data_IF_688784055921
#
_entry.id   IF_688784055921
#
_cell.length_a   1.000
_cell.length_b   1.000
_cell.length_c   1.000
_cell.angle_alpha   90.00
_cell.angle_beta   90.00
_cell.angle_gamma   90.00
#
_symmetry.space_group_name_H-M   'P 1'
#
loop_
_entity.id
_entity.type
_entity.pdbx_description
1 polymer ?
#
# COMPACT_ATOMS: atom_id res chain seq x y z
N UNK A 1 -9.84 -39.13 19.02
CA UNK A 1 -11.42 -38.92 18.80
C UNK A 1 -11.94 -37.71 18.57
N UNK A 2 -11.92 -36.80 19.27
CA UNK A 2 -12.36 -35.33 19.60
C UNK A 2 -12.02 -34.54 18.06
N UNK A 3 -10.85 -35.04 17.39
CA UNK A 3 -10.11 -34.23 16.46
C UNK A 3 -11.03 -34.26 15.27
N UNK A 4 -11.75 -35.72 15.48
CA UNK A 4 -12.41 -35.78 13.55
C UNK A 4 -13.92 -34.89 13.56
N UNK A 5 -14.40 -34.93 14.29
CA UNK A 5 -15.46 -33.68 14.65
C UNK A 5 -15.11 -32.30 14.49
N UNK A 6 -14.69 -31.86 14.66
CA UNK A 6 -13.95 -30.29 14.17
C UNK A 6 -13.87 -29.90 12.64
N UNK A 7 -13.49 -31.44 11.89
CA UNK A 7 -13.21 -31.60 10.18
C UNK A 7 -14.35 -31.42 9.79
N UNK A 8 -15.63 -32.27 10.43
CA UNK A 8 -16.61 -32.89 9.92
C UNK A 8 -17.49 -31.48 9.69
N UNK A 9 -17.25 -30.29 10.88
CA UNK A 9 -18.36 -29.47 10.77
C UNK A 9 -17.98 -28.18 10.11
N UNK A 10 -16.89 -27.93 9.66
CA UNK A 10 -16.29 -26.98 8.97
C UNK A 10 -16.04 -26.44 7.27
N UNK A 11 -16.65 -28.17 6.94
CA UNK A 11 -15.94 -28.25 5.38
C UNK A 11 -14.21 -27.20 4.98
N UNK A 12 -13.23 -26.95 6.04
CA UNK A 12 -12.36 -26.42 5.40
C UNK A 12 -11.25 -27.58 5.61
N UNK A 13 -10.54 -28.34 3.82
CA UNK A 13 -9.82 -28.75 3.94
C UNK A 13 -8.74 -27.66 4.05
N UNK A 14 -8.00 -27.95 5.17
CA UNK A 14 -6.29 -27.12 5.38
C UNK A 14 -5.75 -28.20 4.76
N UNK A 15 -5.48 -28.30 3.20
CA UNK A 15 -4.34 -29.34 2.64
C UNK A 15 -3.52 -27.99 2.75
N UNK A 16 -2.11 -28.23 2.96
CA UNK A 16 -0.91 -27.58 2.49
C UNK A 16 -0.79 -26.25 2.51
N UNK A 17 -0.55 -25.41 3.28
CA UNK A 17 0.05 -24.71 3.30
C UNK A 17 1.66 -24.91 4.14
N UNK A 18 2.32 -25.26 2.56
CA UNK A 18 3.67 -25.82 3.22
C UNK A 18 4.51 -24.46 3.29
N UNK A 19 4.87 -24.19 4.64
CA UNK A 19 5.67 -22.83 4.72
C UNK A 19 7.15 -22.75 4.18
N UNK A 20 7.65 -23.41 3.48
CA UNK A 20 8.80 -24.12 2.74
C UNK A 20 9.39 -23.58 1.89
N UNK A 21 8.45 -22.36 0.80
CA UNK A 21 8.76 -22.37 -0.50
C UNK A 21 8.83 -20.84 -0.77
N UNK A 22 10.50 -20.65 -1.36
CA UNK A 22 10.83 -19.65 -1.85
C UNK A 22 9.83 -18.85 -3.05
N UNK A 23 8.83 -17.91 -2.61
CA UNK A 23 7.66 -17.33 -3.41
C UNK A 23 8.64 -16.40 -4.53
N UNK A 24 7.94 -16.65 -5.79
CA UNK A 24 8.40 -15.97 -6.47
C UNK A 24 7.32 -14.70 -6.44
N UNK A 25 7.64 -13.26 -7.37
CA UNK A 25 7.11 -12.38 -7.14
C UNK A 25 5.79 -12.63 -7.91
N UNK A 26 5.84 -13.55 -9.41
CA UNK A 26 4.89 -14.28 -9.46
C UNK A 26 3.78 -15.02 -8.63
N UNK A 27 4.07 -16.04 -7.59
CA UNK A 27 3.38 -16.86 -7.17
C UNK A 27 2.52 -15.85 -5.68
N UNK A 28 3.52 -14.79 -5.60
CA UNK A 28 2.90 -13.61 -4.15
C UNK A 28 1.43 -13.09 -4.80
N UNK A 29 1.75 -12.29 -6.14
CA UNK A 29 0.81 -11.68 -6.71
C UNK A 29 -0.69 -12.47 -7.04
N UNK A 30 -0.35 -13.67 -7.64
CA UNK A 30 -1.33 -14.67 -8.20
C UNK A 30 -2.25 -15.31 -6.58
N UNK A 31 -1.13 -15.30 -5.59
CA UNK A 31 -2.08 -15.57 -4.44
C UNK A 31 -3.03 -14.65 -3.58
N UNK A 32 -2.10 -13.07 -3.85
CA UNK A 32 -2.99 -12.20 -3.09
C UNK A 32 -4.43 -11.86 -4.12
N UNK A 33 -4.51 -12.12 -5.72
CA UNK A 33 -5.17 -11.80 -6.41
C UNK A 33 -6.57 -12.70 -6.04
N UNK A 34 -6.38 -14.01 -6.16
CA UNK A 34 -7.23 -14.81 -5.47
C UNK A 34 -7.86 -15.27 -4.37
N UNK A 35 -7.06 -14.50 -3.08
CA UNK A 35 -7.84 -14.24 -2.00
C UNK A 35 -8.33 -13.10 -1.97
N UNK A 36 -8.10 -12.10 -2.68
CA UNK A 36 -8.79 -11.00 -2.73
C UNK A 36 -10.19 -10.72 -3.16
N UNK A 37 -10.41 -11.81 -4.47
CA UNK A 37 -11.16 -11.93 -5.25
C UNK A 37 -11.60 -13.05 -5.22
N UNK A 38 -11.93 -13.85 -4.17
CA UNK A 38 -11.96 -15.23 -3.78
C UNK A 38 -12.67 -14.99 -2.39
N UNK A 39 -12.27 -15.22 -1.67
CA UNK A 39 -12.73 -15.42 -0.01
C UNK A 39 -13.30 -14.17 1.15
N UNK A 40 -12.19 -13.10 0.41
CA UNK A 40 -12.84 -11.79 0.97
C UNK A 40 -13.69 -11.34 0.15
N UNK A 41 -13.70 -11.61 -1.02
CA UNK A 41 -15.22 -10.78 -1.91
C UNK A 41 -16.43 -11.47 -1.54
N UNK A 42 -16.35 -12.89 -0.98
CA UNK A 42 -17.12 -13.60 -0.51
C UNK A 42 -17.76 -12.74 0.97
N UNK A 43 -16.84 -13.16 1.29
CA UNK A 43 -17.01 -12.20 2.88
C UNK A 43 -17.76 -10.57 3.50
N UNK A 44 -17.12 -9.90 2.64
CA UNK A 44 -17.36 -8.53 2.17
C UNK A 44 -18.56 -8.18 1.21
N UNK A 45 -19.43 -9.49 1.27
CA UNK A 45 -20.81 -9.86 0.28
C UNK A 45 -20.72 -9.17 -1.20
N UNK A 46 -19.47 -8.76 -1.77
CA UNK A 46 -19.12 -8.05 -3.24
C UNK A 46 -19.42 -8.64 -4.19
N UNK A 47 -20.39 -9.70 -4.06
CA UNK A 47 -21.07 -11.07 -5.15
C UNK A 47 -21.10 -10.47 -6.33
N UNK A 48 -22.04 -9.51 -6.15
CA UNK A 48 -22.67 -8.76 -7.22
C UNK A 48 -22.13 -7.45 -8.09
N UNK A 49 -20.95 -7.11 -7.47
CA UNK A 49 -20.10 -5.84 -8.07
C UNK A 49 -19.45 -6.97 -9.26
N UNK A 50 -19.57 -6.17 -10.65
CA UNK A 50 -18.77 -6.70 -11.47
C UNK A 50 -17.25 -6.02 -11.70
N UNK A 51 -16.61 -5.60 -10.64
CA UNK A 51 -15.00 -5.21 -10.78
C UNK A 51 -14.37 -5.97 -9.95
N UNK A 52 -12.97 -6.56 -10.25
CA UNK A 52 -12.79 -7.17 -9.67
C UNK A 52 -11.20 -6.39 -8.75
N UNK A 53 -10.67 -6.89 -7.33
CA UNK A 53 -10.05 -6.14 -7.08
C UNK A 53 -8.61 -6.30 -8.00
N UNK A 54 -7.40 -5.24 -7.61
CA UNK A 54 -6.59 -4.81 -8.92
C UNK A 54 -7.07 -4.07 -10.08
N UNK A 55 -8.12 -4.50 -10.25
CA UNK A 55 -8.48 -3.08 -11.49
C UNK A 55 -8.47 -1.66 -11.25
N UNK A 56 -7.81 -0.82 -12.11
CA UNK A 56 -7.55 0.40 -11.98
C UNK A 56 -8.55 1.53 -12.74
N UNK A 57 -9.21 2.33 -12.73
CA UNK A 57 -10.23 3.23 -13.34
C UNK A 57 -9.23 3.85 -14.29
N UNK A 58 -9.51 3.73 -15.44
CA UNK A 58 -8.97 5.26 -16.19
C UNK A 58 -9.68 6.40 -16.38
N UNK A 59 -11.22 6.60 -15.96
CA UNK A 59 -12.47 7.29 -15.73
C UNK A 59 -11.96 8.21 -14.90
N UNK A 60 -11.32 7.50 -13.41
CA UNK A 60 -11.12 8.45 -12.23
C UNK A 60 -9.49 9.19 -12.55
N UNK A 61 -9.05 8.57 -13.29
CA UNK A 61 -7.66 9.00 -13.56
C UNK A 61 -7.66 10.24 -14.26
N UNK A 62 -8.61 10.34 -15.77
CA UNK A 62 -8.61 11.46 -16.61
C UNK A 62 -9.43 12.69 -15.79
N UNK A 63 -10.44 12.19 -14.71
CA UNK A 63 -11.05 13.42 -13.91
C UNK A 63 -10.10 14.11 -13.00
N UNK A 64 -9.14 13.47 -12.30
CA UNK A 64 -7.91 14.27 -11.45
C UNK A 64 -6.35 14.46 -12.52
N UNK A 65 -6.52 14.51 -13.57
CA UNK A 65 -5.77 14.46 -14.31
C UNK A 65 -5.04 16.00 -14.28
N UNK A 66 -5.97 17.15 -14.16
CA UNK A 66 -5.47 18.21 -13.93
C UNK A 66 -4.86 18.65 -13.15
N UNK A 67 -5.09 17.93 -11.92
CA UNK A 67 -3.89 18.16 -10.82
C UNK A 67 -2.90 16.89 -10.14
N UNK A 68 -2.69 15.93 -11.09
CA UNK A 68 -1.74 14.95 -11.26
C UNK A 68 -0.44 15.86 -11.42
N UNK A 69 0.20 15.60 -10.90
CA UNK A 69 1.88 16.12 -10.83
C UNK A 69 2.02 17.48 -10.10
N UNK A 70 0.66 18.38 -9.52
CA UNK A 70 0.83 19.70 -9.00
C UNK A 70 2.10 19.34 -8.09
N UNK A 71 2.98 20.02 -7.63
CA UNK A 71 3.39 20.12 -6.26
C UNK A 71 2.47 20.62 -4.83
N UNK A 72 2.46 20.23 -3.98
CA UNK A 72 1.76 19.74 -2.68
C UNK A 72 2.52 20.58 -1.71
N UNK A 73 3.27 20.60 -1.88
CA UNK A 73 4.38 21.87 -0.59
C UNK A 73 3.71 22.97 0.24
N UNK A 74 2.89 24.08 -0.66
CA UNK A 74 2.27 24.78 0.38
C UNK A 74 1.36 23.86 1.55
N UNK A 75 0.90 22.81 0.76
CA UNK A 75 -0.16 21.88 2.15
C UNK A 75 0.64 21.83 3.16
N UNK A 76 1.89 21.03 2.77
CA UNK A 76 2.94 20.51 3.66
C UNK A 76 3.56 21.21 4.76
N UNK A 77 3.95 22.63 4.09
CA UNK A 77 4.15 24.24 4.44
C UNK A 77 3.56 24.38 5.98
N UNK A 78 2.08 24.63 5.47
CA UNK A 78 0.98 24.71 6.17
C UNK A 78 0.87 23.71 7.10
N UNK A 79 0.66 22.62 7.37
CA UNK A 79 0.54 21.58 8.25
C UNK A 79 1.90 21.71 9.45
N UNK A 80 3.21 21.64 8.82
CA UNK A 80 4.13 22.05 9.74
C UNK A 80 3.96 23.69 10.43
N UNK A 81 3.73 24.68 9.73
CA UNK A 81 4.15 25.86 10.60
C UNK A 81 2.73 26.09 11.24
N UNK A 82 1.15 25.25 10.90
CA UNK A 82 0.58 25.87 11.78
C UNK A 82 -0.19 24.98 12.42
N UNK A 83 0.49 23.51 12.69
CA UNK A 83 -0.51 22.72 13.55
C UNK A 83 1.35 21.72 14.25
N UNK A 84 0.92 21.45 15.59
CA UNK A 84 1.59 20.71 16.16
C UNK A 84 2.24 19.11 15.50
N UNK A 85 1.56 18.90 14.08
CA UNK A 85 1.14 17.37 13.59
C UNK A 85 3.29 17.17 13.39
N UNK A 86 3.60 15.97 13.61
CA UNK A 86 4.75 15.58 12.92
C UNK A 86 4.33 14.93 12.02
N UNK A 87 5.30 15.09 10.98
CA UNK A 87 5.31 14.71 9.44
C UNK A 87 6.18 14.38 9.04
N UNK A 88 6.15 12.96 8.89
CA UNK A 88 7.26 11.99 8.43
C UNK A 88 7.54 11.25 6.52
N UNK A 89 7.89 11.87 5.98
CA UNK A 89 8.14 11.86 4.42
C UNK A 89 9.48 10.19 4.33
N UNK A 90 8.80 9.17 3.57
CA UNK A 90 9.65 7.90 3.56
C UNK A 90 9.39 7.81 1.86
N UNK A 91 10.51 7.23 1.45
CA UNK A 91 10.57 6.96 0.50
C UNK A 91 11.23 5.63 -0.14
N UNK A 92 10.91 4.93 -1.22
CA UNK A 92 11.58 3.83 -1.64
C UNK A 92 13.02 4.05 -2.20
N UNK A 93 13.94 3.63 -1.90
CA UNK A 93 15.21 3.98 -2.94
C UNK A 93 15.60 3.72 -4.27
N UNK A 94 14.56 2.71 -4.69
CA UNK A 94 14.96 1.38 -5.83
C UNK A 94 13.43 2.56 -6.82
N UNK A 95 12.36 3.18 -6.21
CA UNK A 95 11.60 3.31 -7.05
C UNK A 95 11.90 4.16 -7.99
N UNK A 96 11.56 4.03 -9.22
CA UNK A 96 11.81 4.99 -10.52
C UNK A 96 10.51 6.00 -10.71
N UNK A 97 9.39 5.56 -10.10
CA UNK A 97 8.34 6.69 -10.62
C UNK A 97 8.47 7.87 -9.44
N UNK A 98 8.45 7.93 -8.37
CA UNK A 98 8.64 8.63 -7.02
C UNK A 98 10.30 8.40 -6.54
N UNK A 99 10.85 8.52 -7.19
CA UNK A 99 12.57 8.72 -6.89
C UNK A 99 13.11 9.40 -5.81
N UNK A 100 13.90 8.86 -5.09
CA UNK A 100 14.75 9.82 -4.14
C UNK A 100 14.91 10.89 -4.66
N UNK A 101 15.76 11.46 -6.06
CA UNK A 101 15.94 12.64 -6.06
C UNK A 101 14.93 13.51 -6.83
N UNK A 102 14.43 13.03 -7.14
CA UNK A 102 12.51 13.61 -7.62
C UNK A 102 12.31 14.28 -6.20
N UNK A 103 12.21 13.60 -4.92
CA UNK A 103 11.36 13.90 -4.01
C UNK A 103 12.79 14.50 -2.82
N UNK A 104 13.52 14.58 -2.74
CA UNK A 104 15.15 15.29 -2.41
C UNK A 104 14.90 16.50 -2.78
N UNK A 105 14.90 16.95 -4.80
CA UNK A 105 15.05 17.71 -5.42
C UNK A 105 13.78 18.98 -5.54
N UNK A 106 12.73 18.32 -5.00
CA UNK A 106 11.97 19.82 -4.21
C UNK A 106 11.95 20.43 -3.26
N UNK A 107 12.01 21.53 -3.76
CA UNK A 107 12.38 22.91 -2.71
C UNK A 107 11.56 22.80 -1.41
N UNK A 108 10.96 21.99 -0.61
CA UNK A 108 10.96 22.47 0.55
C UNK A 108 12.02 22.85 1.14
N UNK A 109 11.33 24.40 1.84
CA UNK A 109 12.75 25.54 2.51
C UNK A 109 13.37 24.93 3.45
N UNK A 110 14.73 24.86 3.02
CA UNK A 110 15.72 24.29 4.40
C UNK A 110 15.52 23.84 5.78
N UNK A 111 14.68 25.12 5.82
CA UNK A 111 14.68 24.64 7.62
C UNK A 111 13.66 23.81 7.49
N UNK A 112 12.48 23.19 6.42
CA UNK A 112 12.04 21.92 6.26
C UNK A 112 12.82 20.34 6.58
N UNK A 113 13.42 20.44 5.95
CA UNK A 113 13.95 19.57 5.33
C UNK A 113 15.52 18.65 6.47
N UNK A 114 15.53 19.87 7.66
CA UNK A 114 16.64 19.50 8.68
C UNK A 114 15.65 18.39 9.89
N UNK A 115 14.53 18.62 9.53
CA UNK A 115 13.72 17.57 10.72
C UNK A 115 13.71 16.01 9.77
N UNK A 116 13.80 16.20 8.07
CA UNK A 116 14.33 14.64 7.83
C UNK A 116 15.06 14.02 7.51
N UNK A 117 16.36 14.62 7.66
CA UNK A 117 17.46 14.38 7.90
C UNK A 117 17.40 13.44 9.20
N UNK A 118 17.32 14.18 10.14
CA UNK A 118 17.75 13.57 11.56
C UNK A 118 16.78 12.06 11.78
N UNK A 119 16.00 12.08 10.78
CA UNK A 119 14.95 11.18 10.93
C UNK A 119 15.33 9.51 10.36
N UNK A 120 16.38 9.67 9.58
CA UNK A 120 17.10 9.15 9.09
C UNK A 120 18.37 8.43 10.07
N UNK A 121 18.69 9.05 10.52
CA UNK A 121 19.79 8.78 11.60
C UNK A 121 19.68 7.96 12.94
N UNK A 122 17.96 8.39 13.65
CA UNK A 122 17.45 7.53 14.54
C UNK A 122 16.88 6.46 14.12
N UNK A 123 16.59 6.06 13.45
CA UNK A 123 16.03 4.56 13.20
C UNK A 123 16.95 3.85 12.23
N UNK A 124 18.07 4.21 12.05
CA UNK A 124 18.82 3.18 10.99
C UNK A 124 20.03 2.28 11.97
#
# INVERSE_FOLDING_TARGET
MAGQIIRDILHIEINDVNLQDDLTREDVDGNLSELMNGPVRKSLELKDIPIQWGEQSEAVFQAVKMDFMKPVTESVERLLNETALEVTVYNGQLDLIASTPVQTGQDLKQHTLRHFCDATEKYG
#
